data_IF_505792955317
#
_entry.id   IF_505792955317
#
_cell.length_a   1.000
_cell.length_b   1.000
_cell.length_c   1.000
_cell.angle_alpha   90.00
_cell.angle_beta   90.00
_cell.angle_gamma   90.00
#
_symmetry.space_group_name_H-M   'P 1'
#
loop_
_entity.id
_entity.type
_entity.pdbx_description
1 polymer ?
#
# COMPACT_ATOMS: atom_id res chain seq x y z
N UNK A 1 -30.95 14.94 16.36
CA UNK A 1 -30.94 15.44 14.85
C UNK A 1 -32.23 14.56 13.71
N UNK A 2 -32.60 15.28 12.60
CA UNK A 2 -33.25 15.12 12.21
C UNK A 2 -32.78 13.58 10.92
N UNK A 3 -33.93 12.56 10.97
CA UNK A 3 -33.36 11.61 10.68
C UNK A 3 -32.92 11.54 9.07
N UNK A 4 -33.36 12.72 8.26
CA UNK A 4 -33.21 13.03 6.85
C UNK A 4 -31.54 13.26 7.19
N UNK A 5 -30.90 14.22 8.09
CA UNK A 5 -29.71 14.84 7.66
C UNK A 5 -29.05 13.47 7.90
N UNK A 6 -29.22 12.78 8.28
CA UNK A 6 -28.52 10.86 8.90
C UNK A 6 -28.12 10.51 7.56
N UNK A 7 -29.22 10.56 6.90
CA UNK A 7 -29.62 9.42 5.81
C UNK A 7 -28.74 10.30 4.53
N UNK A 8 -28.63 11.71 4.46
CA UNK A 8 -28.37 12.33 3.60
C UNK A 8 -26.94 12.34 3.89
N UNK A 9 -26.00 12.00 4.65
CA UNK A 9 -24.77 11.68 5.09
C UNK A 9 -24.23 10.41 4.84
N UNK A 10 -25.16 9.49 4.84
CA UNK A 10 -25.09 7.90 4.53
C UNK A 10 -24.61 8.01 3.13
N UNK A 11 -25.99 8.26 2.15
CA UNK A 11 -26.56 8.51 1.04
C UNK A 11 -24.93 9.26 0.40
N UNK A 12 -24.47 10.55 0.99
CA UNK A 12 -23.26 11.33 0.31
C UNK A 12 -21.99 10.35 0.75
N UNK A 13 -22.07 9.82 1.50
CA UNK A 13 -20.87 8.94 2.25
C UNK A 13 -20.98 7.78 0.67
N UNK A 14 -21.72 7.05 0.25
CA UNK A 14 -22.05 5.79 -0.46
C UNK A 14 -21.80 6.16 -1.58
N UNK A 15 -22.33 7.84 -2.08
CA UNK A 15 -21.92 7.86 -3.41
C UNK A 15 -20.40 8.71 -3.74
N UNK A 16 -19.14 8.95 -2.78
CA UNK A 16 -17.94 9.09 -2.84
C UNK A 16 -17.33 7.61 -3.04
N UNK A 17 -17.91 6.73 -2.43
CA UNK A 17 -17.20 5.39 -2.42
C UNK A 17 -17.70 4.71 -3.84
N UNK A 18 -19.04 4.72 -4.18
CA UNK A 18 -19.08 4.67 -5.16
C UNK A 18 -18.64 4.70 -6.70
N UNK A 19 -18.45 6.53 -6.90
CA UNK A 19 -17.34 7.08 -7.51
C UNK A 19 -16.18 6.96 -7.81
N UNK A 20 -15.20 6.04 -5.99
CA UNK A 20 -13.95 5.60 -6.34
C UNK A 20 -14.11 4.13 -7.12
N UNK A 21 -15.09 3.76 -7.05
CA UNK A 21 -14.92 2.19 -7.19
C UNK A 21 -15.00 1.91 -8.55
N UNK A 22 -16.48 2.72 -9.10
CA UNK A 22 -16.42 2.73 -10.83
C UNK A 22 -15.25 3.25 -11.28
N UNK A 23 -14.30 4.25 -10.99
CA UNK A 23 -13.22 4.64 -11.24
C UNK A 23 -12.44 3.94 -11.36
N UNK A 24 -12.06 2.96 -10.27
CA UNK A 24 -11.07 1.82 -10.08
C UNK A 24 -11.42 0.72 -11.15
N UNK A 25 -12.57 0.56 -11.83
CA UNK A 25 -12.89 -0.63 -12.43
C UNK A 25 -12.61 0.25 -13.65
N UNK A 26 -12.50 0.77 -14.09
CA UNK A 26 -12.29 2.40 -15.75
C UNK A 26 -10.93 1.52 -15.80
N UNK A 27 -9.88 1.62 -15.08
CA UNK A 27 -8.63 1.44 -14.62
C UNK A 27 -8.13 -0.28 -15.22
N UNK A 28 -7.65 -0.50 -16.47
CA UNK A 28 -7.01 -1.76 -16.77
C UNK A 28 -6.41 -2.05 -16.04
N UNK A 29 -6.03 -2.12 -14.77
CA UNK A 29 -5.21 -2.53 -14.13
C UNK A 29 -5.31 -4.11 -13.66
N UNK A 30 -5.26 -5.10 -14.45
CA UNK A 30 -5.59 -6.32 -13.58
C UNK A 30 -4.71 -6.71 -12.80
N UNK A 31 -5.11 -7.27 -11.61
CA UNK A 31 -4.26 -8.43 -10.92
C UNK A 31 -3.31 -8.17 -9.86
N UNK A 32 -3.62 -6.65 -9.72
CA UNK A 32 -2.96 -6.35 -8.35
C UNK A 32 -3.52 -6.40 -6.96
N UNK A 33 -3.14 -7.30 -6.10
CA UNK A 33 -3.87 -7.77 -4.83
C UNK A 33 -4.24 -6.86 -4.07
N UNK A 34 -2.99 -5.44 -3.92
CA UNK A 34 -3.53 -4.07 -2.84
C UNK A 34 -4.69 -3.39 -3.53
N UNK A 35 -5.33 -3.36 -4.86
CA UNK A 35 -6.61 -3.27 -5.50
C UNK A 35 -7.61 -3.94 -5.20
N UNK A 36 -7.48 -5.47 -4.91
CA UNK A 36 -8.01 -6.15 -4.44
C UNK A 36 -8.78 -6.14 -2.86
N UNK A 37 -7.92 -5.76 -2.01
CA UNK A 37 -7.95 -5.32 -0.53
C UNK A 37 -8.70 -4.18 -0.46
N UNK A 38 -8.08 -3.21 -1.80
CA UNK A 38 -9.03 -1.74 -1.27
C UNK A 38 -10.50 -1.52 -1.52
N UNK A 39 -10.52 -2.65 -2.45
CA UNK A 39 -12.26 -3.09 -3.01
C UNK A 39 -12.90 -3.59 -1.81
N UNK A 40 -12.03 -4.49 -1.35
CA UNK A 40 -12.64 -4.85 -0.14
C UNK A 40 -13.46 -4.24 1.23
N UNK A 41 -12.49 -3.16 1.22
CA UNK A 41 -12.56 -1.90 2.20
C UNK A 41 -13.81 -1.10 1.74
N UNK A 42 -13.45 -1.00 0.43
CA UNK A 42 -15.31 -0.06 -0.06
C UNK A 42 -16.07 -1.04 -0.27
N UNK A 43 -16.27 -2.16 -0.11
CA UNK A 43 -17.38 -3.04 -0.56
C UNK A 43 -17.75 -3.45 1.12
N UNK A 44 -16.90 -3.35 1.94
CA UNK A 44 -17.23 -3.71 3.63
C UNK A 44 -17.96 -2.05 4.20
N UNK A 45 -17.40 -0.69 3.75
CA UNK A 45 -18.04 0.54 4.40
C UNK A 45 -19.23 0.58 3.67
N UNK A 46 -19.40 0.67 2.36
CA UNK A 46 -20.91 0.09 1.89
C UNK A 46 -21.96 -0.63 1.99
N UNK A 47 -21.60 -2.00 2.76
CA UNK A 47 -22.09 -2.94 4.01
C UNK A 47 -22.53 -1.98 4.93
N UNK A 48 -21.70 -0.95 5.24
CA UNK A 48 -21.99 -0.77 6.59
C UNK A 48 -22.84 0.16 6.41
N UNK A 49 -22.66 0.95 5.84
CA UNK A 49 -23.40 2.22 5.30
C UNK A 49 -25.01 2.19 5.08
N UNK A 50 -24.79 1.22 4.23
CA UNK A 50 -27.02 0.33 4.08
C UNK A 50 -27.35 -0.35 5.02
N UNK A 51 -26.56 -0.72 6.07
CA UNK A 51 -26.69 -1.54 7.26
C UNK A 51 -27.06 -0.01 8.49
N UNK A 52 -26.15 0.52 8.26
CA UNK A 52 -26.74 1.73 9.38
C UNK A 52 -27.88 2.50 8.66
N UNK A 53 -28.22 2.93 7.39
CA UNK A 53 -29.45 3.51 6.57
C UNK A 53 -30.35 2.68 7.40
N UNK A 54 -30.48 1.50 6.77
CA UNK A 54 -31.35 0.77 7.13
C UNK A 54 -32.25 0.98 8.47
N UNK A 55 -31.42 1.00 9.65
CA UNK A 55 -31.46 0.83 10.77
C UNK A 55 -32.20 1.84 11.56
N UNK A 56 -31.75 3.62 11.09
CA UNK A 56 -32.72 3.90 10.96
C UNK A 56 -33.86 4.62 10.59
N UNK A 57 -34.30 3.53 9.61
CA UNK A 57 -35.24 4.17 8.85
C UNK A 57 -36.05 2.98 9.57
N UNK A 58 -35.70 1.75 10.09
CA UNK A 58 -36.57 0.80 10.67
C UNK A 58 -37.05 0.67 11.89
N UNK A 59 -36.35 1.65 12.83
CA UNK A 59 -35.89 1.95 14.13
C UNK A 59 -37.29 2.38 14.83
N UNK A 60 -38.12 1.64 15.49
CA UNK A 60 -39.64 1.68 15.82
C UNK A 60 -40.43 1.36 15.51
N UNK A 61 -40.51 0.29 13.94
CA UNK A 61 -41.39 -0.48 13.29
C UNK A 61 -42.04 -1.82 13.66
N UNK A 62 -40.51 -2.34 14.14
CA UNK A 62 -40.97 -3.47 14.15
C UNK A 62 -39.87 -4.56 15.50
N UNK A 63 -40.16 -5.01 16.02
CA UNK A 63 -39.12 -5.69 17.00
C UNK A 63 -38.50 -6.34 16.72
N UNK A 64 -38.72 -7.66 15.70
CA UNK A 64 -37.93 -8.96 15.06
C UNK A 64 -36.87 -8.09 14.18
N UNK A 65 -37.69 -7.34 13.32
CA UNK A 65 -36.94 -6.84 12.08
C UNK A 65 -35.45 -6.06 13.09
N UNK A 66 -36.08 -4.50 14.26
CA UNK A 66 -34.93 -4.23 14.23
C UNK A 66 -33.94 -4.75 15.34
N UNK A 67 -34.05 -5.97 16.26
CA UNK A 67 -33.28 -6.71 16.67
C UNK A 67 -32.31 -7.49 15.82
N UNK A 68 -32.73 -7.92 14.61
CA UNK A 68 -31.73 -9.21 13.63
C UNK A 68 -30.56 -8.00 13.27
N UNK A 69 -31.69 -6.80 12.47
CA UNK A 69 -31.04 -5.51 11.75
C UNK A 69 -29.21 -5.07 12.70
N UNK A 70 -29.92 -4.44 14.39
CA UNK A 70 -28.70 -4.55 14.93
C UNK A 70 -28.07 -5.45 15.40
N UNK A 71 -28.58 -6.78 15.20
CA UNK A 71 -27.58 -7.82 15.24
C UNK A 71 -26.83 -8.04 14.51
N UNK A 72 -27.04 -7.79 12.59
CA UNK A 72 -25.94 -8.00 11.84
C UNK A 72 -25.32 -7.08 11.39
N UNK A 73 -25.60 -5.37 12.06
CA UNK A 73 -24.85 -4.41 12.00
C UNK A 73 -23.83 -4.38 12.95
N UNK A 74 -23.97 -4.86 14.01
CA UNK A 74 -22.93 -4.96 15.71
C UNK A 74 -21.90 -6.61 14.84
N UNK A 75 -22.66 -7.07 14.76
CA UNK A 75 -21.57 -8.40 14.12
C UNK A 75 -20.60 -7.76 12.82
N UNK A 76 -21.19 -6.99 11.95
CA UNK A 76 -20.91 -6.30 10.81
C UNK A 76 -19.33 -5.61 11.61
N UNK A 77 -19.38 -4.66 12.88
CA UNK A 77 -18.38 -4.26 13.23
C UNK A 77 -17.00 -3.97 12.97
N UNK A 78 -16.74 -4.83 13.34
CA UNK A 78 -15.07 -5.33 13.31
C UNK A 78 -14.70 -5.74 11.34
N UNK A 79 -15.85 -5.78 10.57
CA UNK A 79 -15.03 -5.67 9.27
C UNK A 79 -14.30 -5.08 8.63
N UNK A 80 -14.53 -3.55 9.03
CA UNK A 80 -13.66 -2.09 8.26
C UNK A 80 -12.20 -2.39 8.58
N UNK A 81 -12.10 -2.75 10.11
CA UNK A 81 -10.68 -3.09 10.99
C UNK A 81 -9.76 -4.24 10.42
N UNK A 82 -10.87 -5.01 9.94
CA UNK A 82 -10.15 -6.15 9.36
C UNK A 82 -9.91 -6.14 7.85
N UNK A 83 -10.62 -5.33 7.05
CA UNK A 83 -10.16 -5.17 5.75
C UNK A 83 -9.07 -4.37 5.42
N UNK A 84 -8.83 -2.94 6.34
CA UNK A 84 -7.96 -2.24 6.54
C UNK A 84 -6.77 -2.44 7.19
N UNK A 85 -6.93 -4.09 8.25
CA UNK A 85 -5.36 -4.51 8.59
C UNK A 85 -4.68 -5.28 7.43
N UNK A 86 -5.76 -5.82 6.52
CA UNK A 86 -5.15 -6.79 5.29
C UNK A 86 -4.50 -6.02 4.34
N UNK A 87 -5.10 -4.94 3.93
CA UNK A 87 -4.69 -3.75 3.04
C UNK A 87 -3.15 -3.40 3.33
N UNK A 88 -3.24 -2.86 4.50
CA UNK A 88 -1.61 -2.53 5.22
C UNK A 88 -0.91 -3.28 5.45
N UNK A 89 -1.14 -4.62 5.76
CA UNK A 89 -0.10 -5.97 5.99
C UNK A 89 0.14 -5.99 4.23
N UNK A 90 -0.72 -6.46 3.21
CA UNK A 90 -0.27 -6.59 1.89
C UNK A 90 0.75 -5.74 1.41
N UNK A 91 0.55 -3.87 1.97
CA UNK A 91 1.21 -2.88 1.54
C UNK A 91 2.39 -3.02 1.87
N UNK A 92 3.02 -3.79 2.94
CA UNK A 92 4.24 -4.15 3.83
C UNK A 92 4.93 -5.02 3.69
N UNK A 93 3.78 -6.20 3.79
CA UNK A 93 4.55 -7.48 2.93
C UNK A 93 5.09 -8.26 1.67
N UNK A 94 3.76 -7.82 0.88
CA UNK A 94 3.63 -8.45 -0.16
C UNK A 94 3.41 -9.79 -0.28
N UNK A 95 3.29 -10.54 0.47
CA UNK A 95 3.17 -11.75 0.92
C UNK A 95 2.27 -12.48 1.11
N UNK A 96 1.65 -13.31 0.12
CA UNK A 96 0.34 -14.15 0.14
C UNK A 96 0.00 -15.02 1.65
N UNK A 97 1.29 -15.65 1.63
CA UNK A 97 1.42 -16.41 2.84
C UNK A 97 1.06 -16.25 4.06
N UNK A 98 1.99 -15.26 4.37
CA UNK A 98 1.78 -14.20 5.49
C UNK A 98 0.17 -13.66 5.93
N UNK A 99 -0.09 -13.04 5.19
CA UNK A 99 -1.52 -12.26 5.11
C UNK A 99 -2.39 -13.30 5.56
N UNK A 100 -2.46 -14.46 4.98
CA UNK A 100 -3.65 -15.94 5.25
C UNK A 100 -3.04 -16.42 6.89
N UNK A 101 -1.76 -16.49 7.16
CA UNK A 101 -1.82 -16.39 8.06
C UNK A 101 -2.28 -15.39 9.77
N UNK A 102 -2.10 -14.00 8.79
CA UNK A 102 -1.95 -12.83 10.21
C UNK A 102 -4.03 -12.49 10.16
N UNK A 103 -4.88 -13.07 8.61
CA UNK A 103 -6.04 -12.55 8.30
C UNK A 103 -6.81 -13.36 9.98
N UNK A 104 -6.46 -15.04 10.30
CA UNK A 104 -6.46 -15.65 11.27
C UNK A 104 -7.02 -15.04 12.85
N UNK A 105 -5.48 -13.87 12.97
CA UNK A 105 -5.58 -13.23 14.33
C UNK A 105 -6.94 -11.77 14.19
N UNK A 106 -6.97 -11.86 12.52
CA UNK A 106 -7.23 -9.73 12.43
C UNK A 106 -8.95 -10.33 12.74
N UNK A 107 -9.32 -11.91 12.38
CA UNK A 107 -10.47 -12.54 12.97
C UNK A 107 -11.04 -12.07 14.58
N UNK A 108 -10.31 -12.16 15.09
CA UNK A 108 -10.21 -12.55 16.75
C UNK A 108 -11.47 -11.52 17.04
N UNK A 109 -11.56 -9.69 16.92
CA UNK A 109 -12.61 -9.13 17.57
C UNK A 109 -13.81 -9.61 17.07
N UNK A 110 -14.10 -10.15 16.14
CA UNK A 110 -15.05 -10.50 15.03
C UNK A 110 -15.63 -11.68 15.95
N UNK A 111 -14.91 -12.58 16.03
CA UNK A 111 -14.84 -13.98 16.91
C UNK A 111 -15.70 -13.80 18.46
N UNK A 112 -14.92 -12.90 18.60
CA UNK A 112 -15.52 -12.31 20.40
C UNK A 112 -16.79 -11.88 20.01
N UNK A 113 -17.55 -11.27 19.11
CA UNK A 113 -18.38 -10.09 19.32
C UNK A 113 -19.52 -11.17 18.68
N UNK A 114 -19.10 -12.55 17.91
CA UNK A 114 -19.99 -13.44 17.26
C UNK A 114 -20.76 -14.30 18.48
N UNK A 115 -19.79 -14.16 19.51
CA UNK A 115 -19.85 -15.26 20.29
C UNK A 115 -20.92 -14.19 21.90
N UNK A 116 -20.51 -13.06 21.78
CA UNK A 116 -21.03 -12.46 22.37
C UNK A 116 -22.83 -12.04 22.16
N UNK A 117 -22.93 -11.65 20.98
CA UNK A 117 -24.07 -11.68 20.29
C UNK A 117 -24.66 -12.78 20.42
N UNK A 118 -24.32 -13.84 20.36
CA UNK A 118 -25.27 -14.89 20.57
C UNK A 118 -25.62 -14.93 21.99
N UNK A 119 -25.22 -14.74 22.85
CA UNK A 119 -25.10 -14.73 24.40
C UNK A 119 -26.20 -13.49 24.51
N UNK A 120 -26.40 -12.29 23.83
CA UNK A 120 -27.23 -11.81 24.02
C UNK A 120 -28.85 -11.94 23.47
N UNK A 121 -28.82 -12.79 22.71
CA UNK A 121 -29.99 -13.63 22.49
C UNK A 121 -30.99 -13.88 23.70
N UNK A 122 -30.37 -14.32 24.59
CA UNK A 122 -30.79 -15.32 25.74
C UNK A 122 -30.83 -14.21 26.76
N UNK A 123 -29.67 -13.33 27.65
CA UNK A 123 -29.26 -12.45 28.13
C UNK A 123 -28.82 -11.20 27.38
N UNK A 124 -29.63 -10.00 27.57
CA UNK A 124 -29.16 -8.91 27.03
C UNK A 124 -28.39 -8.24 27.65
N UNK A 125 -27.33 -8.23 27.27
CA UNK A 125 -26.14 -7.03 28.21
C UNK A 125 -24.98 -6.52 26.86
N UNK A 126 -25.32 -6.45 25.61
CA UNK A 126 -25.05 -5.70 24.67
C UNK A 126 -25.90 -4.45 24.43
N UNK A 127 -26.85 -4.94 23.67
CA UNK A 127 -28.31 -4.31 23.40
C UNK A 127 -29.95 -4.89 23.48
N UNK A 128 -30.87 -4.22 23.37
CA UNK A 128 -32.13 -4.52 23.91
C UNK A 128 -33.07 -3.48 22.98
N UNK A 129 -34.13 -4.15 22.55
CA UNK A 129 -34.61 -3.72 21.90
C UNK A 129 -36.27 -2.93 22.87
N UNK A 130 -36.48 -1.81 23.18
CA UNK A 130 -37.42 -1.37 24.22
C UNK A 130 -38.98 -1.15 23.85
N UNK A 131 -40.07 -1.04 24.63
CA UNK A 131 -41.51 -1.29 24.30
C UNK A 131 -41.83 -0.27 23.59
N UNK A 132 -41.00 0.46 23.20
CA UNK A 132 -41.55 1.63 22.38
C UNK A 132 -40.75 1.20 20.52
N UNK A 133 -40.37 -0.10 20.41
CA UNK A 133 -39.52 -1.00 19.43
C UNK A 133 -38.47 -0.02 19.03
N UNK A 134 -37.86 0.87 20.15
CA UNK A 134 -36.43 1.34 19.54
C UNK A 134 -35.15 0.78 20.74
N UNK A 135 -34.32 0.79 19.72
CA UNK A 135 -33.05 0.22 19.82
C UNK A 135 -32.29 1.37 21.53
N UNK A 136 -32.15 0.23 22.36
CA UNK A 136 -31.21 0.77 23.43
C UNK A 136 -30.41 0.42 23.52
N UNK A 137 -28.90 0.90 23.98
CA UNK A 137 -27.56 0.23 24.09
C UNK A 137 -27.46 -0.43 25.70
N UNK A 138 -26.77 -1.11 26.17
CA UNK A 138 -26.42 -1.93 27.51
C UNK A 138 -24.79 -1.55 27.56
N UNK A 139 -24.37 -1.87 28.63
CA UNK A 139 -22.83 -1.97 28.76
C UNK A 139 -21.69 -2.69 28.28
N UNK A 140 -22.41 -3.81 28.08
CA UNK A 140 -21.61 -4.59 27.03
C UNK A 140 -21.16 -4.41 25.19
N UNK A 141 -21.94 -3.12 25.22
CA UNK A 141 -21.44 -2.42 23.71
C UNK A 141 -20.13 -1.92 24.03
N UNK A 142 -19.34 -1.51 25.31
CA UNK A 142 -18.35 -1.18 25.10
C UNK A 142 -17.26 -2.09 25.29
N UNK A 143 -17.16 -3.57 24.53
CA UNK A 143 -16.12 -4.77 24.57
C UNK A 143 -16.02 -4.21 23.22
N UNK A 144 -17.01 -3.83 22.22
CA UNK A 144 -16.23 -3.77 20.62
C UNK A 144 -15.46 -2.60 20.31
N UNK A 145 -15.26 -1.28 20.57
CA UNK A 145 -14.39 -0.37 20.83
C UNK A 145 -12.91 -1.46 21.28
N UNK A 146 -13.13 -1.72 22.55
CA UNK A 146 -11.93 -2.27 23.54
C UNK A 146 -11.22 -3.11 22.29
N UNK A 147 -12.34 -4.40 21.56
CA UNK A 147 -11.38 -5.38 21.39
C UNK A 147 -10.72 -4.56 19.99
N UNK A 148 -11.70 -4.19 19.23
CA UNK A 148 -10.90 -3.23 17.92
C UNK A 148 -9.80 -2.39 18.14
N UNK A 149 -9.84 -1.61 18.86
CA UNK A 149 -8.24 -1.38 19.63
C UNK A 149 -7.08 -1.52 20.03
N UNK A 150 -7.40 -2.63 21.02
CA UNK A 150 -6.48 -3.75 21.25
C UNK A 150 -5.28 -4.45 20.22
N UNK A 151 -6.79 -4.79 19.04
CA UNK A 151 -6.12 -5.41 17.74
C UNK A 151 -5.42 -4.58 16.80
N UNK A 152 -5.93 -3.07 16.69
CA UNK A 152 -5.25 -1.85 16.36
C UNK A 152 -3.58 -1.46 17.01
N UNK A 153 -3.45 -1.78 18.19
CA UNK A 153 -2.54 -1.71 18.81
C UNK A 153 -1.56 -2.86 18.91
N UNK A 154 -2.03 -3.75 18.82
CA UNK A 154 -1.24 -5.39 18.82
C UNK A 154 -0.61 -5.24 17.00
N UNK A 155 -1.26 -4.62 16.07
CA UNK A 155 -0.86 -4.11 15.02
C UNK A 155 0.30 -3.43 14.25
N UNK A 156 0.55 -2.18 15.45
CA UNK A 156 0.68 -1.20 15.48
C UNK A 156 2.90 -1.19 16.33
N UNK A 157 2.22 -2.41 17.08
CA UNK A 157 3.19 -3.24 17.80
C UNK A 157 3.85 -4.26 17.28
N UNK A 158 3.49 -4.45 16.29
CA UNK A 158 3.92 -5.11 15.31
C UNK A 158 5.01 -4.77 14.10
N UNK A 159 4.43 -3.46 13.84
CA UNK A 159 4.82 -2.81 12.73
C UNK A 159 6.17 -2.38 13.35
N UNK A 160 6.58 -1.92 14.79
CA UNK A 160 7.83 -1.91 14.56
C UNK A 160 9.18 -2.36 14.69
N UNK A 161 9.07 -3.53 14.60
CA UNK A 161 10.02 -4.64 13.81
C UNK A 161 10.28 -4.04 12.27
N UNK A 162 9.24 -3.29 11.55
CA UNK A 162 9.64 -2.79 9.62
C UNK A 162 10.13 -1.62 9.73
N UNK A 163 9.67 -0.61 10.69
CA UNK A 163 9.72 0.69 10.74
C UNK A 163 11.04 1.25 9.78
N UNK A 164 11.63 0.85 9.54
CA UNK A 164 13.04 1.52 8.96
C UNK A 164 12.93 1.01 7.25
N UNK A 165 11.92 0.00 7.11
CA UNK A 165 11.94 0.01 5.84
C UNK A 165 10.28 0.07 4.98
N UNK A 166 9.91 0.49 5.94
CA UNK A 166 8.16 1.12 5.37
C UNK A 166 7.98 2.53 5.17
N UNK A 167 7.98 2.81 4.00
CA UNK A 167 7.45 4.40 3.59
C UNK A 167 6.43 4.86 5.05
N UNK A 168 7.43 5.96 5.80
CA UNK A 168 6.50 6.92 6.58
C UNK A 168 5.19 7.57 6.03
N UNK A 169 4.78 8.00 5.00
CA UNK A 169 3.97 8.34 4.16
C UNK A 169 2.68 7.22 4.41
N UNK A 170 2.94 6.08 4.08
CA UNK A 170 2.64 4.86 4.63
C UNK A 170 1.89 4.16 5.72
N UNK A 171 2.77 4.95 6.76
CA UNK A 171 2.60 4.93 8.61
C UNK A 171 1.57 6.40 8.60
N UNK A 172 1.63 7.42 8.27
CA UNK A 172 0.92 8.60 8.18
C UNK A 172 -0.75 8.24 8.11
N UNK A 173 -0.61 7.17 6.71
CA UNK A 173 -1.96 7.01 5.86
C UNK A 173 -2.56 6.31 7.11
N UNK A 174 -2.04 4.79 7.42
CA UNK A 174 -2.39 4.02 8.46
C UNK A 174 -3.01 4.62 10.03
N UNK A 175 -2.17 5.63 10.44
CA UNK A 175 -2.20 6.08 11.35
C UNK A 175 -3.65 6.59 11.40
N UNK A 176 -3.57 7.97 10.34
CA UNK A 176 -5.13 8.36 10.23
C UNK A 176 -6.11 7.78 10.00
N UNK A 177 -6.07 6.58 9.22
CA UNK A 177 -7.19 6.08 8.81
C UNK A 177 -7.86 5.30 9.69
N UNK A 178 -7.03 4.92 11.15
CA UNK A 178 -7.60 4.33 12.35
C UNK A 178 -7.57 5.05 13.39
N UNK A 179 -7.20 6.24 13.34
CA UNK A 179 -7.03 7.17 14.36
C UNK A 179 -8.71 8.14 14.50
N UNK A 180 -8.69 8.70 13.37
CA UNK A 180 -9.64 9.66 12.84
C UNK A 180 -10.90 8.79 12.83
N UNK A 181 -11.47 8.09 12.27
CA UNK A 181 -12.42 7.18 12.74
C UNK A 181 -12.60 6.84 14.02
N UNK A 182 -11.57 6.12 14.47
CA UNK A 182 -11.52 6.06 15.93
C UNK A 182 -12.25 7.04 17.11
N UNK A 183 -11.76 7.98 16.97
CA UNK A 183 -12.36 9.30 17.71
C UNK A 183 -13.82 9.79 16.91
N UNK A 184 -13.98 9.75 15.99
CA UNK A 184 -15.76 10.05 15.68
C UNK A 184 -16.17 8.44 16.17
N UNK A 185 -16.14 7.21 16.73
CA UNK A 185 -16.64 6.22 17.19
C UNK A 185 -16.50 6.31 18.85
N UNK A 186 -15.86 7.38 18.80
CA UNK A 186 -15.64 7.50 20.58
C UNK A 186 -16.82 8.84 21.41
N UNK A 187 -16.73 9.75 20.09
CA UNK A 187 -17.40 10.74 20.37
C UNK A 187 -19.26 9.54 19.97
N UNK A 188 -19.70 9.30 19.28
CA UNK A 188 -20.43 8.55 19.23
C UNK A 188 -21.21 7.29 19.80
N UNK A 189 -20.34 7.07 20.53
CA UNK A 189 -20.41 6.30 21.77
C UNK A 189 -21.35 7.61 23.36
N UNK A 190 -20.88 8.55 23.32
CA UNK A 190 -20.90 9.12 24.39
C UNK A 190 -22.15 9.90 24.00
N UNK A 191 -22.40 9.71 23.02
CA UNK A 191 -23.16 11.55 22.44
C UNK A 191 -24.35 10.31 21.07
N UNK A 192 -25.38 10.15 21.61
CA UNK A 192 -26.36 9.67 20.77
C UNK A 192 -26.80 10.25 19.80
N UNK A 193 -27.14 10.27 18.74
CA UNK A 193 -27.55 10.54 17.32
C UNK A 193 -26.68 11.47 16.73
N UNK A 194 -25.02 11.99 16.69
CA UNK A 194 -24.02 11.92 16.17
C UNK A 194 -23.73 10.93 15.16
N UNK A 195 -23.48 11.16 14.26
CA UNK A 195 -23.54 9.65 12.59
C UNK A 195 -22.04 10.25 12.46
N UNK A 196 -20.93 10.66 13.14
CA UNK A 196 -19.81 11.12 12.39
C UNK A 196 -19.14 9.63 11.97
N UNK A 197 -19.16 8.73 11.71
CA UNK A 197 -18.08 7.62 12.28
C UNK A 197 -18.04 7.19 11.27
N UNK A 198 -19.01 7.09 10.43
CA UNK A 198 -19.26 6.78 8.84
C UNK A 198 -18.54 7.42 8.02
N UNK A 199 -18.99 9.23 7.90
CA UNK A 199 -18.70 10.61 7.33
C UNK A 199 -16.96 10.16 7.53
N UNK A 200 -16.77 10.17 8.60
CA UNK A 200 -14.98 10.18 8.74
C UNK A 200 -14.27 9.12 8.36
N UNK A 201 -15.03 7.75 8.18
CA UNK A 201 -14.65 6.57 7.40
C UNK A 201 -14.85 6.73 5.98
N UNK A 202 -15.89 7.21 5.24
CA UNK A 202 -15.60 7.68 3.94
C UNK A 202 -14.84 8.71 2.89
N UNK A 203 -14.62 9.66 4.05
CA UNK A 203 -13.07 10.50 4.21
C UNK A 203 -11.58 10.27 4.26
N UNK A 204 -11.31 8.92 4.90
CA UNK A 204 -10.44 7.95 5.22
C UNK A 204 -10.07 7.27 4.15
N UNK A 205 -11.42 6.49 3.43
CA UNK A 205 -11.32 5.44 2.11
C UNK A 205 -10.61 6.81 1.08
N UNK A 206 -11.19 7.93 0.73
CA UNK A 206 -10.92 8.95 -0.27
C UNK A 206 -9.85 9.67 0.49
N UNK A 207 -8.60 9.76 1.08
CA UNK A 207 -7.32 9.89 1.36
C UNK A 207 -6.72 8.39 1.08
N UNK A 208 -7.01 7.55 1.42
CA UNK A 208 -6.26 6.51 0.81
C UNK A 208 -5.95 6.06 -0.62
N UNK A 209 -7.49 6.14 -1.20
CA UNK A 209 -7.67 6.38 -2.84
C UNK A 209 -6.49 7.26 -3.17
N UNK A 210 -6.31 8.74 -2.17
CA UNK A 210 -5.51 9.69 -3.37
C UNK A 210 -3.72 9.34 -3.03
N UNK A 211 -3.49 8.35 -1.83
CA UNK A 211 -2.59 7.81 -1.52
C UNK A 211 -2.22 6.62 -2.57
N UNK A 212 -3.35 5.72 -3.32
CA UNK A 212 -2.90 4.92 -4.22
C UNK A 212 -2.52 5.36 -5.42
N UNK A 213 -3.05 6.03 -5.97
CA UNK A 213 -3.17 6.68 -7.04
C UNK A 213 -1.59 7.84 -7.01
N UNK A 214 -1.56 7.95 -6.25
CA UNK A 214 -0.11 8.77 -5.68
C UNK A 214 0.79 7.48 -6.10
N UNK A 215 1.25 6.43 -5.42
CA UNK A 215 2.02 5.11 -5.63
C UNK A 215 2.29 4.60 -6.61
N UNK A 216 0.93 4.17 -7.66
CA UNK A 216 0.88 3.86 -9.28
C UNK A 216 1.76 5.17 -10.06
N UNK A 217 1.30 6.60 -9.63
CA UNK A 217 2.29 7.28 -10.12
C UNK A 217 4.02 7.42 -10.31
N UNK A 218 4.37 6.54 -8.86
CA UNK A 218 5.55 6.25 -8.61
C UNK A 218 6.30 5.38 -8.97
N UNK A 219 5.89 4.27 -10.22
CA UNK A 219 6.07 3.17 -10.78
C UNK A 219 6.19 3.58 -11.94
N UNK A 220 6.94 3.31 -12.93
CA UNK A 220 7.18 2.80 -14.55
C UNK A 220 5.95 1.83 -14.92
N UNK A 221 5.14 2.62 -15.62
CA UNK A 221 4.48 1.52 -16.44
C UNK A 221 4.97 0.27 -16.75
N UNK A 222 5.85 0.44 -17.54
CA UNK A 222 6.44 -0.86 -18.52
C UNK A 222 7.24 -1.72 -17.65
N UNK A 223 7.99 -1.07 -16.70
CA UNK A 223 8.59 -2.22 -15.85
C UNK A 223 8.68 -2.29 -14.63
N UNK A 224 7.52 -1.28 -14.28
CA UNK A 224 7.28 -2.00 -12.47
C UNK A 224 8.07 -1.63 -11.88
N UNK A 225 9.18 -0.40 -12.09
CA UNK A 225 10.08 0.09 -11.56
C UNK A 225 9.88 1.05 -11.14
N UNK A 226 10.23 1.67 -9.88
CA UNK A 226 10.64 3.17 -9.94
C UNK A 226 10.72 3.95 -10.36
N UNK A 227 9.84 5.28 -10.35
CA UNK A 227 10.30 6.44 -10.88
C UNK A 227 11.76 7.10 -10.45
N UNK A 228 11.85 7.91 -11.31
CA UNK A 228 13.00 9.12 -10.73
C UNK A 228 12.39 10.32 -9.48
N UNK A 229 11.05 10.64 -9.57
CA UNK A 229 10.84 11.39 -8.34
C UNK A 229 10.90 10.09 -7.22
N UNK A 230 10.43 9.04 -6.92
CA UNK A 230 10.61 8.00 -5.93
C UNK A 230 12.15 7.99 -5.75
N UNK A 231 12.62 7.73 -6.73
CA UNK A 231 14.26 8.05 -6.14
C UNK A 231 14.38 9.36 -5.85
N UNK A 232 14.10 10.41 -5.79
CA UNK A 232 14.71 11.81 -5.48
C UNK A 232 14.14 11.26 -4.00
N UNK A 233 12.67 11.33 -4.24
CA UNK A 233 11.78 11.43 -2.42
C UNK A 233 13.12 10.00 -1.31
N UNK A 234 13.52 8.87 -2.03
CA UNK A 234 14.32 7.70 -1.34
C UNK A 234 15.39 8.15 -1.17
N UNK A 235 16.24 9.35 -2.14
CA UNK A 235 17.20 9.45 -1.44
C UNK A 235 17.58 11.06 -0.61
N UNK A 236 16.84 12.22 -0.65
CA UNK A 236 16.29 12.93 0.16
C UNK A 236 16.23 11.90 1.94
N UNK A 237 15.42 11.01 1.88
CA UNK A 237 14.94 10.65 3.20
C UNK A 237 16.38 10.13 3.71
N UNK A 238 17.03 9.08 2.87
CA UNK A 238 18.17 8.17 3.29
C UNK A 238 19.89 9.84 3.63
N UNK A 239 19.49 10.81 2.95
CA UNK A 239 20.61 11.88 3.24
C UNK A 239 20.27 12.60 4.71
N UNK A 240 18.61 12.97 5.08
CA UNK A 240 18.18 13.25 6.31
C UNK A 240 18.44 12.34 7.12
N UNK A 241 18.50 10.91 7.36
CA UNK A 241 18.63 9.87 8.18
C UNK A 241 20.13 9.63 8.50
N UNK A 242 20.99 10.30 7.25
CA UNK A 242 22.61 9.79 7.41
C UNK A 242 22.59 8.08 7.30
N UNK A 243 21.91 7.60 6.63
CA UNK A 243 21.64 6.44 6.12
C UNK A 243 23.30 6.17 5.06
N UNK A 244 24.11 4.58 5.49
CA UNK A 244 24.86 4.78 3.81
C UNK A 244 24.27 4.20 3.24
N UNK A 245 24.49 4.34 2.13
CA UNK A 245 24.67 3.67 0.78
C UNK A 245 25.39 3.85 -0.73
N UNK A 246 25.05 3.15 -1.76
CA UNK A 246 25.55 3.09 -2.82
C UNK A 246 24.64 3.64 -3.60
N UNK A 247 25.19 4.61 -4.97
CA UNK A 247 23.70 4.75 -6.15
C UNK A 247 24.68 4.36 -7.39
N UNK A 248 23.87 3.37 -8.11
CA UNK A 248 24.42 3.09 -9.57
C UNK A 248 23.94 3.77 -10.55
N UNK A 249 24.39 4.28 -10.99
CA UNK A 249 24.01 4.75 -12.63
C UNK A 249 24.12 3.56 -13.83
N UNK A 250 23.07 3.45 -14.56
CA UNK A 250 23.39 2.55 -15.70
C UNK A 250 22.36 3.11 -16.67
N UNK A 251 23.01 2.32 -17.93
CA UNK A 251 22.78 2.52 -18.55
C UNK A 251 22.51 1.70 -20.39
N UNK A 252 21.72 1.62 -21.02
CA UNK A 252 21.97 0.02 -21.98
C UNK A 252 22.69 0.31 -23.12
N UNK A 253 23.31 -0.39 -23.44
CA UNK A 253 24.12 -0.29 -25.00
C UNK A 253 23.41 -0.62 -26.19
N UNK A 254 23.28 0.32 -26.88
CA UNK A 254 22.95 -0.08 -28.72
C UNK A 254 21.40 -0.27 -28.12
N UNK A 255 21.14 0.57 -27.40
CA UNK A 255 19.02 -0.05 -27.23
C UNK A 255 18.31 0.86 -28.45
N UNK A 256 18.96 1.75 -28.93
CA UNK A 256 18.72 2.36 -29.95
C UNK A 256 18.67 1.34 -31.35
N UNK A 257 20.19 0.61 -31.93
CA UNK A 257 19.65 -0.28 -32.38
C UNK A 257 18.88 -1.39 -32.45
N UNK A 258 18.75 -2.13 -30.94
CA UNK A 258 17.66 -2.88 -30.75
C UNK A 258 16.19 -2.26 -31.32
N UNK A 259 16.00 -1.04 -30.95
CA UNK A 259 14.66 -0.12 -31.69
C UNK A 259 14.51 -0.53 -32.97
N UNK A 260 15.33 0.24 -33.67
CA UNK A 260 15.63 0.40 -35.48
C UNK A 260 15.17 -1.04 -36.06
N UNK A 261 16.30 -1.87 -35.37
CA UNK A 261 16.44 -3.25 -35.91
C UNK A 261 15.21 -4.09 -35.76
N UNK A 262 14.66 -3.95 -34.43
CA UNK A 262 13.69 -5.27 -33.87
C UNK A 262 12.27 -4.75 -33.91
N UNK A 263 11.84 -3.03 -33.83
CA UNK A 263 11.21 -2.33 -33.70
C UNK A 263 10.75 -2.44 -32.07
N UNK A 264 10.10 -1.09 -31.94
CA UNK A 264 10.41 -0.73 -30.42
C UNK A 264 8.62 -1.71 -29.47
N UNK A 265 8.53 -2.62 -29.47
CA UNK A 265 7.49 -3.72 -28.88
C UNK A 265 8.58 -4.73 -28.86
N UNK A 266 9.78 -5.07 -29.06
CA UNK A 266 11.41 -5.84 -29.07
C UNK A 266 12.29 -5.04 -27.97
N UNK A 267 12.25 -3.80 -27.93
CA UNK A 267 13.06 -2.82 -27.16
C UNK A 267 12.12 -3.14 -25.90
N UNK A 268 10.87 -2.95 -25.75
CA UNK A 268 10.08 -2.81 -24.32
C UNK A 268 10.43 -4.51 -23.84
N UNK A 269 10.63 -5.28 -24.38
CA UNK A 269 10.53 -6.30 -23.82
C UNK A 269 12.58 -6.91 -23.75
N UNK A 270 13.32 -6.28 -24.18
CA UNK A 270 14.59 -5.66 -23.36
C UNK A 270 14.82 -4.78 -22.17
N UNK A 271 14.32 -4.21 -22.59
CA UNK A 271 13.94 -2.96 -20.95
C UNK A 271 13.01 -3.99 -20.01
N UNK A 272 12.22 -4.63 -20.40
CA UNK A 272 11.76 -5.65 -19.09
C UNK A 272 12.03 -6.52 -18.42
N UNK A 273 13.29 -6.84 -19.31
CA UNK A 273 14.36 -8.17 -19.49
C UNK A 273 15.51 -7.42 -18.63
N UNK A 274 16.39 -6.51 -18.76
CA UNK A 274 17.23 -5.67 -18.09
C UNK A 274 16.40 -5.47 -16.45
N UNK A 275 15.12 -5.25 -16.44
CA UNK A 275 14.61 -4.68 -14.87
C UNK A 275 14.23 -5.94 -13.88
N UNK A 276 14.35 -6.92 -15.06
CA UNK A 276 14.06 -8.85 -14.42
C UNK A 276 15.56 -8.89 -13.56
N UNK A 277 16.66 -8.23 -14.39
CA UNK A 277 18.11 -8.63 -14.23
C UNK A 277 18.61 -8.07 -12.74
N UNK A 278 18.05 -6.85 -12.84
CA UNK A 278 17.95 -6.01 -12.08
C UNK A 278 17.54 -6.62 -10.64
N UNK A 279 16.30 -6.81 -10.60
CA UNK A 279 15.83 -7.18 -9.34
C UNK A 279 15.99 -8.76 -8.91
N UNK A 280 17.05 -9.45 -9.80
CA UNK A 280 17.45 -10.63 -9.10
C UNK A 280 19.00 -10.32 -9.12
N UNK A 281 19.28 -9.14 -8.61
CA UNK A 281 20.79 -8.68 -8.69
C UNK A 281 21.08 -8.29 -7.05
N UNK A 282 20.05 -7.66 -7.07
CA UNK A 282 19.76 -6.83 -5.82
C UNK A 282 19.08 -7.14 -4.23
N UNK A 283 18.72 -6.91 -3.24
CA UNK A 283 18.19 -7.32 -2.18
C UNK A 283 16.06 -6.75 -2.19
N UNK A 284 15.60 -7.09 -1.89
CA UNK A 284 14.31 -6.49 -1.58
C UNK A 284 14.35 -5.47 -1.07
N UNK A 285 14.92 -4.90 -0.01
CA UNK A 285 15.21 -3.59 0.64
C UNK A 285 15.76 -2.69 -0.17
N UNK A 286 16.59 -2.73 -1.38
CA UNK A 286 17.13 -2.02 -1.89
C UNK A 286 16.47 -1.34 -3.46
N UNK A 287 16.47 -0.47 -3.95
CA UNK A 287 15.77 0.61 -4.98
C UNK A 287 16.12 0.59 -6.26
N UNK A 288 15.27 0.10 -7.16
CA UNK A 288 15.80 -0.23 -8.61
C UNK A 288 14.69 0.61 -9.52
N UNK A 289 15.11 2.35 -9.91
CA UNK A 289 14.71 2.90 -10.28
C UNK A 289 14.63 3.05 -12.07
N UNK A 290 13.58 3.54 -13.16
CA UNK A 290 13.99 3.52 -13.98
C UNK A 290 13.88 5.19 -14.59
N UNK A 291 14.81 5.92 -14.49
CA UNK A 291 15.35 7.10 -14.61
C UNK A 291 14.85 7.73 -15.74
N UNK A 292 15.21 7.21 -16.94
CA UNK A 292 14.53 7.57 -18.40
C UNK A 292 14.91 6.89 -19.33
N UNK A 293 14.15 6.67 -20.32
CA UNK A 293 14.28 5.86 -21.50
C UNK A 293 14.47 4.57 -21.40
N UNK A 294 15.95 4.30 -21.55
CA UNK A 294 16.76 3.33 -20.91
C UNK A 294 18.21 2.97 -20.14
N UNK A 295 17.55 3.96 -19.39
CA UNK A 295 18.65 4.59 -18.07
C UNK A 295 18.09 4.38 -17.01
N UNK A 296 18.69 3.61 -16.13
CA UNK A 296 18.28 2.51 -14.71
C UNK A 296 19.36 3.52 -13.79
N UNK A 297 18.74 3.46 -12.26
CA UNK A 297 19.64 3.78 -11.46
C UNK A 297 18.98 2.80 -10.34
N UNK A 298 20.24 2.52 -9.77
CA UNK A 298 20.27 1.33 -8.41
C UNK A 298 20.36 2.49 -7.40
N UNK A 299 19.51 1.93 -5.98
CA UNK A 299 19.76 2.83 -4.70
C UNK A 299 19.96 1.71 -3.74
N UNK A 300 21.10 1.55 -3.18
CA UNK A 300 21.66 0.02 -2.23
C UNK A 300 21.82 0.40 -0.85
N UNK A 301 21.20 0.24 0.22
CA UNK A 301 21.80 0.75 1.48
C UNK A 301 22.64 -0.34 1.94
N UNK A 302 24.25 0.45 2.01
CA UNK A 302 25.15 -0.51 2.63
C UNK A 302 26.22 0.44 3.73
N UNK A 303 26.62 -0.04 4.73
CA UNK A 303 27.58 0.42 4.91
C UNK A 303 29.21 0.05 3.87
N UNK A 304 29.38 -0.81 3.54
CA UNK A 304 30.40 -1.04 2.19
C UNK A 304 30.95 -0.79 1.26
N UNK A 305 31.68 -0.21 1.50
CA UNK A 305 32.21 0.94 0.20
C UNK A 305 32.44 0.49 -1.13
N UNK A 306 32.41 -0.65 -1.05
CA UNK A 306 32.44 -1.75 -2.04
C UNK A 306 31.12 -2.26 -2.94
N UNK A 307 29.66 -1.76 -2.16
CA UNK A 307 28.55 -2.38 -2.59
C UNK A 307 27.75 -2.04 -3.78
N UNK A 308 28.65 -1.05 -4.21
CA UNK A 308 28.01 -0.73 -5.80
C UNK A 308 28.46 -1.65 -6.50
N UNK A 309 29.93 -1.96 -6.47
CA UNK A 309 30.97 -3.04 -7.88
C UNK A 309 30.73 -4.35 -7.49
N UNK A 310 29.97 -4.85 -6.38
CA UNK A 310 29.99 -6.08 -6.24
C UNK A 310 28.43 -6.28 -6.84
N UNK A 311 27.33 -5.25 -6.73
CA UNK A 311 26.07 -5.85 -7.28
C UNK A 311 26.16 -5.15 -9.23
N UNK A 312 27.48 -4.43 -9.27
CA UNK A 312 27.50 -4.25 -10.78
C UNK A 312 28.14 -5.88 -11.63
N UNK A 313 29.15 -6.15 -10.56
CA UNK A 313 29.94 -7.25 -10.85
C UNK A 313 28.69 -8.61 -11.74
N UNK A 314 28.05 -9.07 -10.43
CA UNK A 314 26.89 -9.62 -10.40
C UNK A 314 25.70 -9.26 -11.44
N UNK A 315 25.60 -7.94 -11.97
CA UNK A 315 24.69 -8.02 -12.90
C UNK A 315 25.15 -8.55 -14.24
N UNK A 316 26.33 -7.98 -14.29
CA UNK A 316 27.02 -8.25 -15.91
C UNK A 316 27.10 -9.96 -15.61
N UNK A 317 27.35 -10.98 -14.85
CA UNK A 317 27.81 -11.98 -14.63
C UNK A 317 26.09 -13.10 -15.12
N UNK A 318 25.26 -12.06 -14.48
CA UNK A 318 23.13 -12.52 -14.90
C UNK A 318 23.52 -12.03 -16.15
N UNK A 319 23.78 -10.85 -17.13
CA UNK A 319 23.59 -10.25 -18.22
C UNK A 319 24.17 -11.48 -19.12
N UNK A 320 25.52 -11.96 -18.78
CA UNK A 320 26.27 -13.00 -19.18
C UNK A 320 25.49 -14.26 -20.02
N UNK A 321 25.21 -14.60 -18.66
CA UNK A 321 24.07 -15.49 -18.32
C UNK A 321 23.05 -15.97 -19.38
N UNK A 322 22.38 -14.59 -19.24
CA UNK A 322 21.09 -14.39 -19.77
C UNK A 322 21.29 -14.41 -21.54
N UNK A 323 22.57 -13.95 -22.29
CA UNK A 323 23.30 -13.51 -23.38
C UNK A 323 23.96 -15.12 -24.01
N UNK A 324 23.94 -15.91 -23.08
CA UNK A 324 24.67 -17.52 -23.62
C UNK A 324 23.99 -18.41 -23.89
N UNK A 325 22.08 -18.06 -22.91
CA UNK A 325 21.10 -19.01 -23.78
C UNK A 325 20.39 -18.55 -24.91
N UNK A 326 21.36 -17.44 -25.82
CA UNK A 326 21.05 -17.13 -27.35
C UNK A 326 19.03 -17.09 -27.65
N UNK A 327 18.58 -16.83 -26.48
CA UNK A 327 17.29 -16.58 -26.63
C UNK A 327 16.77 -15.55 -27.45
N UNK A 328 17.64 -14.05 -27.48
CA UNK A 328 17.63 -13.47 -28.49
C UNK A 328 18.38 -13.46 -29.84
N UNK A 329 18.29 -12.92 -30.98
CA UNK A 329 19.07 -12.51 -32.00
C UNK A 329 20.18 -11.53 -31.73
N UNK A 330 19.73 -10.73 -30.73
CA UNK A 330 20.70 -9.41 -30.03
C UNK A 330 21.37 -9.64 -28.43
N UNK A 331 22.52 -8.88 -28.40
CA UNK A 331 23.12 -9.42 -26.73
C UNK A 331 23.06 -8.25 -26.27
N UNK A 332 22.00 -8.19 -24.74
CA UNK A 332 22.08 -6.93 -23.87
C UNK A 332 23.25 -7.09 -23.52
N UNK A 333 23.84 -5.52 -23.24
CA UNK A 333 24.89 -4.70 -22.49
C UNK A 333 24.56 -3.53 -21.68
N UNK A 334 25.00 -3.43 -20.90
CA UNK A 334 25.05 -2.09 -20.11
C UNK A 334 26.08 -1.87 -19.63
N UNK A 335 26.49 -0.34 -19.77
CA UNK A 335 27.62 0.42 -19.49
C UNK A 335 26.62 0.90 -17.81
N UNK A 336 27.57 0.73 -16.55
CA UNK A 336 27.30 1.17 -15.44
C UNK A 336 28.65 2.27 -14.65
N UNK A 337 28.27 2.94 -13.56
CA UNK A 337 29.17 3.49 -12.61
C UNK A 337 29.07 3.97 -11.48
N UNK A 338 28.80 3.81 -10.20
CA UNK A 338 28.81 3.80 -8.96
C UNK A 338 29.62 5.13 -8.48
N UNK A 339 28.82 5.52 -6.99
CA UNK A 339 29.07 6.25 -6.22
C UNK A 339 28.65 5.90 -4.67
N UNK A 340 29.48 5.85 -3.86
CA UNK A 340 29.31 5.47 -2.66
C UNK A 340 29.14 6.95 -1.83
N UNK A 341 27.72 6.52 -0.68
CA UNK A 341 27.86 8.16 -0.12
C UNK A 341 28.28 7.39 1.56
N UNK A 342 29.52 8.03 2.44
CA UNK A 342 29.19 8.04 3.69
C UNK A 342 28.38 8.74 4.50
N UNK A 343 28.61 8.97 5.61
CA UNK A 343 27.61 9.38 6.86
C UNK A 343 27.63 11.26 7.16
N UNK A 344 28.98 11.68 6.52
CA UNK A 344 29.37 12.42 6.85
C UNK A 344 29.55 13.91 5.95
N UNK A 345 29.35 13.62 4.81
CA UNK A 345 29.41 15.01 3.92
C UNK A 345 27.77 15.39 3.59
N UNK A 346 27.72 16.39 3.48
CA UNK A 346 26.63 17.44 3.39
C UNK A 346 26.58 17.27 1.90
N UNK A 347 26.53 16.46 1.41
CA UNK A 347 26.28 16.33 -0.29
C UNK A 347 24.73 16.10 -0.46
N UNK A 348 24.86 16.87 -2.06
CA UNK A 348 23.58 17.13 -2.87
C UNK A 348 23.54 16.12 -3.65
N UNK A 349 21.66 15.72 -3.35
CA UNK A 349 21.64 14.86 -4.49
C UNK A 349 21.95 14.45 -5.62
N UNK A 350 21.90 16.11 -6.41
CA UNK A 350 22.37 16.02 -7.75
C UNK A 350 23.72 15.72 -8.20
N UNK A 351 24.67 16.07 -6.82
CA UNK A 351 25.81 15.99 -7.10
C UNK A 351 26.60 14.54 -6.70
N UNK A 352 25.78 13.60 -6.09
CA UNK A 352 25.89 12.17 -5.78
C UNK A 352 25.41 11.63 -7.71
N UNK A 353 24.57 11.96 -7.52
CA UNK A 353 23.55 11.40 -9.00
C UNK A 353 24.85 11.66 -10.56
N UNK A 354 25.29 12.73 -10.60
CA UNK A 354 26.42 13.81 -11.63
C UNK A 354 27.34 12.23 -11.54
N UNK A 355 27.99 12.22 -10.36
CA UNK A 355 29.12 11.41 -9.94
C UNK A 355 29.46 10.27 -10.56
N UNK A 356 28.00 9.53 -10.43
CA UNK A 356 27.95 7.88 -10.31
C UNK A 356 27.95 7.98 -12.16
N UNK A 357 27.07 9.04 -12.85
CA UNK A 357 26.93 9.42 -13.77
C UNK A 357 28.22 9.31 -14.98
N UNK A 358 29.08 10.75 -14.50
CA UNK A 358 29.95 10.56 -14.87
C UNK A 358 30.95 8.95 -15.15
N UNK A 359 30.95 8.12 -13.90
CA UNK A 359 31.50 6.62 -14.31
C UNK A 359 30.78 5.76 -15.52
N UNK A 360 29.88 6.14 -14.72
CA UNK A 360 28.64 5.10 -16.18
C UNK A 360 29.19 5.99 -18.09
N UNK A 361 29.09 7.21 -18.13
CA UNK A 361 29.80 7.74 -19.29
C UNK A 361 31.11 7.29 -19.59
N UNK A 362 32.36 7.52 -18.65
CA UNK A 362 33.35 6.75 -18.59
C UNK A 362 33.60 5.12 -18.97
N UNK A 363 32.56 4.67 -18.58
CA UNK A 363 32.44 3.32 -18.50
C UNK A 363 32.05 2.42 -20.45
N UNK A 364 30.89 3.69 -20.30
CA UNK A 364 30.40 3.66 -22.38
C UNK A 364 31.47 3.75 -22.63
N UNK A 365 31.97 4.94 -22.42
CA UNK A 365 33.29 5.23 -24.12
C UNK A 365 34.27 4.46 -24.06
N UNK A 366 34.70 3.26 -23.17
CA UNK A 366 35.54 2.40 -23.09
C UNK A 366 34.96 1.07 -23.64
N UNK A 367 33.92 0.95 -23.41
CA UNK A 367 33.09 -0.24 -23.92
C UNK A 367 32.98 0.10 -25.71
N UNK A 368 32.82 1.15 -26.10
CA UNK A 368 32.83 1.77 -27.96
C UNK A 368 33.96 1.70 -28.45
N UNK A 369 34.94 1.67 -27.61
CA UNK A 369 36.31 1.81 -27.78
C UNK A 369 36.76 0.59 -28.12
N UNK A 370 36.84 -0.45 -27.09
CA UNK A 370 36.46 -1.89 -27.46
C UNK A 370 35.75 -3.07 -28.67
N UNK A 371 34.79 -1.97 -28.98
CA UNK A 371 33.69 -2.68 -29.96
C UNK A 371 34.17 -2.69 -31.49
N UNK A 372 35.15 -1.27 -31.98
CA UNK A 372 35.67 -1.19 -33.03
C UNK A 372 37.13 -1.56 -32.92
#
# INVERSE_FOLDING_TARGET
MNIITQIDLYIYSAIILLIIYFYIKTEKVKNDLSIIYFELIIYVCLWMLILEAISWVLDGNSYIINYWLNWILLLSNPLPLVSWLLYFDYKIHEDHKKIKKNFKIYMIPFIIIFVLLIYNNYNPIIFTIDNNMMYTRLKGMYIFPISEYSMFIIYLINLRKYKNHIDGRLIKTLLLVSIVPSIAALIQIFVYGVTLSWATMGLMVFITFIYVERETLLKDQLTGLSTRAQLENRLAFKLKRKIAFSIIMIDMNDFKVINDTYGHDEGDIALKTIASILHQSVKREDMICRYGGDEFVLLVESDNLNAGELIIARIQEKIKTYNNKEIKSYKLSISCGSKYVHLFNNIDSFSILRDADKQMYRNKMIKKNMSY
#
